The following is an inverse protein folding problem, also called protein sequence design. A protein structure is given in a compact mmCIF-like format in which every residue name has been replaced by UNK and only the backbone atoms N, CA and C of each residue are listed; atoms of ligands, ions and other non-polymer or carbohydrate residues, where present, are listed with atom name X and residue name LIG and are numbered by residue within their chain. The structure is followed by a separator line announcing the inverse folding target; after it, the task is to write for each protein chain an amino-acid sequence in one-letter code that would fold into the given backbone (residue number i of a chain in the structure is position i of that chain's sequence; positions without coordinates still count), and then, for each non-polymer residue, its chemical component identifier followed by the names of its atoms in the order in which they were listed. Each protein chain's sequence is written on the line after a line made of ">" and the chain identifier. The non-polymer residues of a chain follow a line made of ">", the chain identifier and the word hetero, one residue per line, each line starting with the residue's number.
data_IF_755199140177
#
_entry.id   IF_755199140177
#
_cell.length_a   1.000
_cell.length_b   1.000
_cell.length_c   1.000
_cell.angle_alpha   90.00
_cell.angle_beta   90.00
_cell.angle_gamma   90.00
#
_symmetry.space_group_name_H-M   'P 1'
#
loop_
_entity.id
_entity.type
_entity.pdbx_description
1 polymer ?
#
# COMPACT_ATOMS: atom_id res chain seq x y z
N UNK A 1 8.68 17.04 66.09
CA UNK A 1 9.68 18.02 64.89
C UNK A 1 10.17 16.44 64.20
N UNK A 2 10.86 15.53 64.56
CA UNK A 2 11.52 14.02 64.36
C UNK A 2 10.84 13.25 62.88
N UNK A 3 9.63 13.53 63.11
CA UNK A 3 8.74 12.56 62.60
C UNK A 3 8.27 13.19 60.94
N UNK A 4 8.30 15.12 60.79
CA UNK A 4 8.15 15.36 59.69
C UNK A 4 9.24 15.15 58.68
N UNK A 5 10.13 15.54 59.26
CA UNK A 5 11.88 15.51 58.48
C UNK A 5 11.79 13.96 58.09
N UNK A 6 11.48 13.02 58.70
CA UNK A 6 11.41 11.70 58.41
C UNK A 6 10.70 11.46 56.75
N UNK A 7 9.43 11.89 57.57
CA UNK A 7 8.42 11.76 55.89
C UNK A 7 8.98 12.92 55.19
N UNK A 8 9.16 14.18 55.11
CA UNK A 8 9.71 14.81 53.64
C UNK A 8 11.01 14.01 53.29
N UNK A 9 11.80 13.27 53.97
CA UNK A 9 13.01 12.96 53.73
C UNK A 9 12.94 11.90 52.99
N UNK A 10 11.42 10.62 52.96
CA UNK A 10 11.08 9.70 52.60
C UNK A 10 10.37 9.86 51.10
N UNK A 11 9.65 10.76 51.15
CA UNK A 11 8.99 11.25 50.23
C UNK A 11 9.69 12.20 48.94
N UNK A 12 11.05 12.90 48.93
CA UNK A 12 11.99 13.34 48.46
C UNK A 12 12.86 11.92 47.68
N UNK A 13 13.07 11.30 48.54
CA UNK A 13 13.33 9.75 48.01
C UNK A 13 12.73 9.27 47.11
N UNK A 14 11.26 8.65 47.33
CA UNK A 14 10.26 8.13 46.69
C UNK A 14 10.42 9.24 45.47
N UNK A 15 9.96 10.35 45.32
CA UNK A 15 10.09 11.25 44.13
C UNK A 15 11.36 10.84 42.96
N UNK A 16 12.40 10.89 43.69
CA UNK A 16 13.09 10.85 43.08
C UNK A 16 13.91 10.03 41.95
N UNK A 17 13.52 8.88 43.10
CA UNK A 17 13.55 7.63 42.86
C UNK A 17 12.61 7.14 41.61
N UNK A 18 11.37 7.45 41.33
CA UNK A 18 10.27 7.38 40.32
C UNK A 18 11.14 8.16 38.94
N UNK A 19 11.42 9.55 39.12
CA UNK A 19 11.99 9.97 37.69
C UNK A 19 13.15 9.31 37.34
N UNK A 20 14.25 8.49 37.85
CA UNK A 20 14.87 8.33 37.49
C UNK A 20 14.80 6.70 36.94
N UNK A 21 13.92 6.16 37.94
CA UNK A 21 12.89 4.72 37.05
C UNK A 21 12.51 5.45 36.03
N UNK A 22 11.49 6.43 35.94
CA UNK A 22 11.10 6.46 34.25
C UNK A 22 11.76 6.69 33.58
N UNK A 23 12.84 7.77 33.23
CA UNK A 23 13.50 7.79 32.60
C UNK A 23 14.51 6.24 31.77
N UNK A 24 15.08 5.81 33.16
CA UNK A 24 15.27 4.63 32.50
C UNK A 24 15.07 3.69 31.77
N UNK A 25 13.70 3.51 32.40
CA UNK A 25 12.33 2.51 31.39
C UNK A 25 12.14 3.03 29.76
N UNK A 26 12.41 4.24 29.53
CA UNK A 26 12.11 4.56 28.19
C UNK A 26 13.51 4.55 27.15
N UNK A 27 14.19 4.46 27.88
CA UNK A 27 16.05 3.93 27.07
C UNK A 27 16.56 2.42 27.18
N UNK A 28 16.00 1.31 28.35
CA UNK A 28 16.22 0.44 28.17
C UNK A 28 15.40 -0.62 27.58
N UNK A 29 13.71 -0.45 27.19
CA UNK A 29 12.83 -1.10 26.46
C UNK A 29 12.23 -0.49 25.69
N UNK A 30 13.53 -0.15 24.49
CA UNK A 30 13.36 -0.39 23.39
C UNK A 30 11.70 -0.30 22.96
N UNK A 31 11.16 -0.14 22.11
CA UNK A 31 9.88 -0.43 21.24
C UNK A 31 11.12 -1.10 20.38
N UNK A 32 10.89 -2.28 20.24
CA UNK A 32 11.31 -3.23 19.25
C UNK A 32 10.83 -2.15 18.12
N UNK A 33 11.25 -1.84 17.10
CA UNK A 33 10.64 -1.08 15.81
C UNK A 33 10.04 -1.87 15.25
N UNK A 34 8.63 -2.29 15.05
CA UNK A 34 8.05 -3.53 14.47
C UNK A 34 8.32 -3.14 13.06
N UNK A 35 9.52 -3.98 12.37
CA UNK A 35 9.69 -3.60 10.72
C UNK A 35 8.05 -3.89 10.29
N UNK A 36 8.07 -3.07 9.50
CA UNK A 36 6.65 -3.17 8.85
C UNK A 36 6.45 -4.20 8.07
N UNK A 37 5.94 -5.02 8.68
CA UNK A 37 6.13 -6.49 7.78
C UNK A 37 6.37 -6.23 5.87
N UNK A 38 7.08 -6.66 5.86
CA UNK A 38 8.00 -6.93 4.67
C UNK A 38 6.93 -7.50 3.51
N UNK A 39 6.80 -5.74 3.12
CA UNK A 39 5.13 -5.91 2.10
C UNK A 39 5.19 -7.18 0.95
N UNK A 40 4.93 -8.38 1.26
CA UNK A 40 4.49 -9.62 0.00
C UNK A 40 4.21 -9.24 -1.44
N UNK A 41 5.06 -8.60 -1.86
CA UNK A 41 4.76 -7.03 -3.24
C UNK A 41 5.71 -7.92 -4.17
N UNK A 42 5.43 -9.21 -4.97
CA UNK A 42 6.20 -9.05 -6.10
C UNK A 42 5.70 -7.97 -6.81
N UNK A 43 6.59 -7.27 -7.86
CA UNK A 43 7.00 -6.63 -8.80
C UNK A 43 5.72 -7.42 -10.09
N UNK A 44 5.13 -6.32 -10.22
CA UNK A 44 3.40 -7.23 -10.77
C UNK A 44 4.16 -7.19 -12.31
N UNK A 45 4.03 -8.59 -12.85
CA UNK A 45 4.77 -8.96 -14.03
C UNK A 45 3.37 -8.95 -14.97
N UNK A 46 3.55 -7.98 -15.86
CA UNK A 46 2.22 -7.84 -16.92
C UNK A 46 2.13 -9.53 -17.47
N UNK A 47 0.64 -9.95 -17.36
CA UNK A 47 0.00 -10.99 -17.99
C UNK A 47 -0.48 -10.82 -19.13
N UNK A 48 0.11 -11.16 -19.87
CA UNK A 48 -0.21 -10.78 -21.45
C UNK A 48 -0.56 -12.89 -21.91
N UNK A 49 -2.09 -12.58 -22.56
CA UNK A 49 -2.50 -13.79 -23.60
C UNK A 49 -2.17 -13.74 -25.05
N UNK A 50 -1.09 -14.46 -25.13
CA UNK A 50 -0.90 -14.61 -26.69
C UNK A 50 -1.33 -15.61 -27.46
N UNK A 51 -1.77 -14.91 -28.59
CA UNK A 51 -2.17 -16.20 -29.58
C UNK A 51 -0.90 -16.75 -30.51
N UNK A 52 -1.48 -17.79 -31.20
CA UNK A 52 -0.59 -19.05 -31.67
C UNK A 52 0.85 -18.17 -32.57
N UNK A 53 0.44 -16.98 -32.82
CA UNK A 53 1.72 -15.97 -33.43
C UNK A 53 2.40 -15.03 -32.96
N UNK A 54 2.32 -15.38 -31.26
CA UNK A 54 2.94 -14.56 -30.44
C UNK A 54 1.92 -13.05 -30.02
N UNK A 55 1.33 -12.74 -30.66
CA UNK A 55 0.61 -11.36 -30.78
C UNK A 55 -0.31 -11.21 -29.12
N UNK A 56 -0.29 -10.27 -28.59
CA UNK A 56 -1.36 -10.31 -26.93
C UNK A 56 -2.72 -9.83 -27.90
N UNK A 57 -3.46 -10.34 -26.90
CA UNK A 57 -4.67 -9.85 -27.19
C UNK A 57 -5.44 -9.68 -26.38
N UNK A 58 -4.96 -10.21 -24.82
CA UNK A 58 -5.28 -9.63 -23.51
C UNK A 58 -3.99 -9.49 -22.56
N UNK A 59 -4.56 -8.30 -21.63
CA UNK A 59 -2.92 -7.75 -20.88
C UNK A 59 -3.81 -7.34 -19.19
N UNK A 60 -3.18 -8.30 -18.26
CA UNK A 60 -3.44 -7.60 -17.29
C UNK A 60 -2.08 -7.09 -16.39
N UNK A 61 -1.97 -6.00 -15.98
CA UNK A 61 -1.01 -5.28 -15.46
C UNK A 61 -1.07 -3.74 -14.67
N UNK A 62 0.14 -3.05 -14.89
CA UNK A 62 0.19 -1.49 -14.20
C UNK A 62 0.52 -0.73 -15.85
N UNK A 63 -0.06 0.15 -16.18
CA UNK A 63 0.68 0.55 -17.34
C UNK A 63 1.76 1.30 -16.42
N UNK A 64 2.20 2.83 -17.42
CA UNK A 64 3.48 3.48 -17.21
C UNK A 64 3.06 4.36 -16.42
N UNK A 65 1.38 4.92 -15.82
CA UNK A 65 1.55 5.63 -14.20
C UNK A 65 0.72 5.32 -13.51
N UNK A 66 1.07 3.37 -13.28
CA UNK A 66 0.92 2.61 -12.02
C UNK A 66 -0.18 2.67 -12.06
N UNK A 67 -1.43 3.01 -13.22
CA UNK A 67 -2.76 2.61 -13.54
C UNK A 67 -2.70 0.99 -13.56
N UNK A 68 -4.10 0.16 -13.06
CA UNK A 68 -4.06 -0.84 -13.55
C UNK A 68 -5.26 -1.19 -14.28
N UNK A 69 -4.36 -2.35 -15.21
CA UNK A 69 -5.69 -2.01 -16.44
C UNK A 69 -5.74 -3.58 -16.77
N UNK A 70 -7.68 -4.40 -17.00
CA UNK A 70 -7.71 -5.31 -17.70
C UNK A 70 -7.70 -5.20 -19.09
N UNK A 71 -7.23 -5.67 -20.31
CA UNK A 71 -7.60 -5.30 -22.00
C UNK A 71 -7.51 -6.28 -22.28
N UNK A 72 -8.84 -6.39 -23.19
CA UNK A 72 -9.12 -7.41 -24.00
C UNK A 72 -9.01 -6.81 -25.56
N UNK A 73 -8.60 -7.47 -27.06
CA UNK A 73 -8.05 -7.36 -28.03
C UNK A 73 -9.14 -7.91 -29.18
N UNK A 74 -10.09 -7.60 -30.05
CA UNK A 74 -10.38 -8.33 -30.76
C UNK A 74 -9.29 -9.25 -31.94
N UNK A 75 -9.40 -9.92 -32.65
CA UNK A 75 -8.45 -10.87 -33.47
C UNK A 75 -8.12 -10.07 -34.59
N UNK A 76 -8.86 -9.61 -35.06
CA UNK A 76 -8.41 -8.59 -36.02
C UNK A 76 -7.77 -6.93 -35.30
N UNK A 77 -7.83 -7.17 -34.15
CA UNK A 77 -7.49 -5.93 -33.37
C UNK A 77 -8.57 -4.73 -33.66
N UNK A 78 -9.57 -4.65 -34.04
CA UNK A 78 -10.75 -3.50 -34.46
C UNK A 78 -11.52 -3.12 -33.50
N UNK A 79 -11.11 -3.49 -32.26
CA UNK A 79 -11.79 -2.80 -31.11
C UNK A 79 -10.93 -3.42 -29.47
N UNK A 80 -10.88 -3.12 -28.81
CA UNK A 80 -10.55 -2.89 -27.52
C UNK A 80 -11.42 -2.80 -26.25
N UNK A 81 -11.69 -3.73 -25.32
CA UNK A 81 -12.66 -3.45 -24.33
C UNK A 81 -11.25 -3.14 -23.16
N UNK A 82 -11.18 -2.37 -22.50
CA UNK A 82 -10.69 -2.05 -21.16
C UNK A 82 -11.76 -1.99 -19.96
N UNK A 83 -11.05 -2.42 -19.10
CA UNK A 83 -11.62 -2.26 -17.39
C UNK A 83 -10.09 -1.96 -16.52
N UNK A 84 -10.49 -0.48 -16.10
CA UNK A 84 -9.37 0.34 -15.13
C UNK A 84 -10.26 0.78 -14.22
N UNK A 85 -10.00 0.33 -12.79
CA UNK A 85 -10.73 1.08 -11.54
C UNK A 85 -10.45 2.96 -11.67
N UNK A 86 -9.10 3.00 -12.14
CA UNK A 86 -8.41 4.18 -11.97
C UNK A 86 -9.25 5.42 -13.38
N UNK A 87 -9.67 4.96 -14.18
CA UNK A 87 -10.15 5.42 -15.13
C UNK A 87 -11.80 5.93 -14.78
N UNK A 88 -12.44 7.65 -15.06
CA UNK A 88 -13.80 7.72 -14.92
C UNK A 88 -14.56 6.84 -15.20
N UNK A 89 -14.21 6.46 -16.60
CA UNK A 89 -15.27 5.20 -17.06
C UNK A 89 -14.41 3.96 -17.23
N UNK A 90 -14.67 3.28 -15.92
CA UNK A 90 -14.44 1.77 -15.51
C UNK A 90 -14.13 0.86 -16.84
N UNK A 91 -15.43 0.82 -17.62
CA UNK A 91 -15.20 -0.12 -18.29
C UNK A 91 -15.51 0.53 -19.89
N UNK A 92 -15.04 0.36 -20.67
CA UNK A 92 -15.17 1.05 -22.52
C UNK A 92 -14.66 0.01 -23.46
N UNK A 93 -15.66 0.34 -24.40
CA UNK A 93 -15.55 -0.43 -25.24
C UNK A 93 -15.26 0.57 -26.75
N UNK A 94 -13.07 0.20 -26.82
CA UNK A 94 -13.07 1.68 -28.04
C UNK A 94 -12.19 0.63 -29.33
N UNK A 95 -13.04 1.51 -30.60
CA UNK A 95 -12.81 1.05 -31.87
C UNK A 95 -11.42 1.58 -32.32
N UNK A 96 -10.72 1.01 -33.46
CA UNK A 96 -9.75 1.38 -33.50
C UNK A 96 -9.39 2.86 -34.31
N UNK A 97 -8.88 3.81 -33.98
CA UNK A 97 -8.61 4.52 -33.73
C UNK A 97 -9.16 6.01 -32.20
N UNK A 98 -9.71 5.30 -31.51
CA UNK A 98 -10.06 5.85 -30.07
C UNK A 98 -11.19 6.47 -30.02
N UNK A 99 -12.39 5.93 -30.79
CA UNK A 99 -13.74 6.02 -31.05
C UNK A 99 -14.32 5.37 -29.40
N UNK A 100 -14.81 5.81 -28.57
CA UNK A 100 -16.03 5.01 -27.48
C UNK A 100 -16.74 4.49 -28.46
N UNK A 101 -17.32 3.07 -28.07
CA UNK A 101 -18.51 2.54 -28.80
C UNK A 101 -19.50 2.31 -28.02
N UNK A 102 -18.97 2.32 -26.40
CA UNK A 102 -19.60 2.09 -25.64
C UNK A 102 -19.03 1.98 -24.00
N UNK A 103 -18.82 2.76 -22.93
CA UNK A 103 -18.95 2.55 -21.56
C UNK A 103 -19.76 2.63 -20.44
N UNK A 104 -19.29 1.83 -19.42
CA UNK A 104 -19.87 2.31 -18.61
C UNK A 104 -18.91 2.79 -16.87
N UNK A 105 -19.40 3.35 -16.10
CA UNK A 105 -19.06 3.88 -15.10
C UNK A 105 -18.44 2.20 -14.22
#
# INVERSE_FOLDING_TARGET
>A
MMMLKQMLALGSAAFLGGIVGGMLSTQVFFPQLVEAQKIHGVNAEEFLLLDAKGKARAGLGLDANGEIGLVLRSKDGSRTLTLSPDDPLIIKLVERGGRILWSAP
#
